data_IF_502595707530
#
_entry.id   IF_502595707530
#
_cell.length_a   1.000
_cell.length_b   1.000
_cell.length_c   1.000
_cell.angle_alpha   90.00
_cell.angle_beta   90.00
_cell.angle_gamma   90.00
#
_symmetry.space_group_name_H-M   'P 1'
#
loop_
_entity.id
_entity.type
_entity.pdbx_description
1 polymer ?
2 water ?
#
# COMPACT_ATOMS: atom_id res chain seq x y z
N UNK A 4 -0.80 -24.83 9.55
CA UNK A 4 -1.17 -26.16 9.08
C UNK A 4 -2.06 -26.06 7.84
N UNK A 5 -3.32 -25.70 8.06
CA UNK A 5 -4.27 -25.55 6.97
C UNK A 5 -4.39 -24.09 6.58
N UNK A 6 -3.92 -23.20 7.46
CA UNK A 6 -3.90 -21.77 7.17
C UNK A 6 -3.00 -21.50 5.97
N UNK A 7 -1.94 -22.30 5.87
CA UNK A 7 -1.01 -22.19 4.74
C UNK A 7 -1.72 -22.54 3.43
N UNK A 8 -2.63 -23.50 3.49
CA UNK A 8 -3.40 -23.90 2.32
C UNK A 8 -4.28 -22.76 1.86
N UNK A 9 -4.93 -22.10 2.81
CA UNK A 9 -5.78 -20.95 2.53
C UNK A 9 -4.98 -19.81 1.90
N UNK A 10 -3.86 -19.48 2.55
CA UNK A 10 -2.99 -18.41 2.07
C UNK A 10 -2.49 -18.68 0.66
N UNK A 11 -2.10 -19.93 0.41
CA UNK A 11 -1.65 -20.33 -0.92
C UNK A 11 -2.78 -20.16 -1.94
N UNK A 12 -3.97 -20.63 -1.59
CA UNK A 12 -5.12 -20.54 -2.49
C UNK A 12 -5.40 -19.08 -2.86
N UNK A 13 -5.39 -18.21 -1.86
CA UNK A 13 -5.63 -16.79 -2.11
C UNK A 13 -4.56 -16.18 -3.00
N UNK A 14 -3.30 -16.54 -2.73
CA UNK A 14 -2.18 -16.06 -3.52
C UNK A 14 -2.32 -16.45 -4.99
N UNK A 15 -2.63 -17.73 -5.22
CA UNK A 15 -2.83 -18.22 -6.57
C UNK A 15 -4.02 -17.53 -7.24
N UNK A 16 -5.06 -17.28 -6.46
CA UNK A 16 -6.23 -16.57 -6.97
C UNK A 16 -5.84 -15.20 -7.49
N UNK A 17 -4.98 -14.50 -6.75
CA UNK A 17 -4.51 -13.18 -7.18
C UNK A 17 -3.59 -13.27 -8.41
N UNK A 18 -2.67 -14.25 -8.39
CA UNK A 18 -1.76 -14.47 -9.51
C UNK A 18 -2.50 -14.74 -10.82
N UNK A 19 -3.57 -15.51 -10.76
CA UNK A 19 -4.37 -15.84 -11.93
C UNK A 19 -4.96 -14.58 -12.55
N UNK A 20 -5.56 -13.75 -11.71
CA UNK A 20 -6.18 -12.52 -12.16
C UNK A 20 -5.16 -11.55 -12.70
N UNK A 21 -3.95 -11.58 -12.14
CA UNK A 21 -2.91 -10.63 -12.54
C UNK A 21 -2.32 -10.88 -13.94
N UNK A 22 -2.01 -12.13 -14.26
CA UNK A 22 -1.36 -12.46 -15.52
C UNK A 22 -2.35 -12.54 -16.66
N UNK A 23 -2.93 -11.40 -17.01
CA UNK A 23 -4.12 -11.38 -17.86
C UNK A 23 -4.46 -9.91 -18.08
N UNK A 24 -4.90 -9.55 -19.28
CA UNK A 24 -4.98 -8.14 -19.67
C UNK A 24 -6.23 -7.47 -19.10
N UNK A 25 -7.39 -8.11 -19.17
CA UNK A 25 -8.57 -7.55 -18.50
C UNK A 25 -9.35 -8.51 -17.63
N UNK A 26 -8.81 -8.79 -16.45
CA UNK A 26 -9.64 -9.20 -15.32
C UNK A 26 -9.94 -7.94 -14.54
N UNK A 27 -11.07 -7.90 -13.81
CA UNK A 27 -11.41 -6.65 -13.13
C UNK A 27 -10.33 -6.13 -12.18
N UNK A 28 -9.51 -7.04 -11.65
CA UNK A 28 -8.50 -6.70 -10.64
C UNK A 28 -7.56 -5.57 -11.06
N UNK A 29 -7.38 -5.36 -12.37
CA UNK A 29 -6.47 -4.34 -12.86
C UNK A 29 -6.94 -2.93 -12.56
N UNK A 30 -8.25 -2.76 -12.34
CA UNK A 30 -8.77 -1.44 -12.04
C UNK A 30 -8.98 -1.24 -10.54
N UNK A 31 -8.60 -2.26 -9.76
CA UNK A 31 -8.65 -2.16 -8.30
C UNK A 31 -7.38 -1.51 -7.77
N UNK A 32 -6.29 -1.62 -8.53
CA UNK A 32 -5.04 -0.97 -8.15
C UNK A 32 -3.94 -1.92 -7.74
N UNK A 33 -4.26 -3.20 -7.62
CA UNK A 33 -3.27 -4.21 -7.32
C UNK A 33 -2.35 -4.43 -8.51
N UNK A 34 -1.05 -4.25 -8.31
CA UNK A 34 -0.09 -4.41 -9.39
C UNK A 34 0.75 -5.67 -9.23
N UNK A 35 1.17 -5.97 -8.00
CA UNK A 35 1.94 -7.19 -7.77
C UNK A 35 1.78 -7.74 -6.35
N UNK A 36 2.12 -9.01 -6.18
CA UNK A 36 2.05 -9.68 -4.88
C UNK A 36 2.89 -10.95 -4.87
N UNK A 37 3.72 -11.13 -3.84
CA UNK A 37 4.51 -12.36 -3.71
C UNK A 37 5.12 -12.49 -2.31
N UNK A 38 5.45 -13.71 -1.90
CA UNK A 38 6.08 -13.91 -0.59
C UNK A 38 7.33 -13.05 -0.41
N UNK A 39 7.50 -12.52 0.80
CA UNK A 39 8.65 -11.66 1.09
C UNK A 39 9.94 -12.46 0.96
N UNK A 40 9.97 -13.65 1.54
CA UNK A 40 11.14 -14.52 1.42
C UNK A 40 10.72 -15.91 0.93
N UNK A 41 10.61 -16.87 1.85
CA UNK A 41 10.28 -18.25 1.48
C UNK A 41 9.08 -18.79 2.28
N UNK A 42 8.33 -17.89 2.91
CA UNK A 42 7.21 -18.29 3.74
C UNK A 42 5.92 -17.60 3.35
N UNK A 43 4.80 -18.16 3.80
CA UNK A 43 3.48 -17.67 3.41
C UNK A 43 2.93 -16.66 4.42
N UNK A 44 3.74 -16.29 5.41
CA UNK A 44 3.27 -15.43 6.48
C UNK A 44 3.86 -14.02 6.43
N UNK A 45 4.68 -13.76 5.43
CA UNK A 45 5.15 -12.41 5.16
C UNK A 45 5.16 -12.15 3.64
N UNK A 46 4.52 -11.04 3.25
CA UNK A 46 4.27 -10.73 1.85
C UNK A 46 4.76 -9.36 1.42
N UNK A 47 5.15 -9.27 0.16
CA UNK A 47 5.47 -8.02 -0.50
C UNK A 47 4.43 -7.73 -1.59
N UNK A 48 3.91 -6.51 -1.63
CA UNK A 48 2.92 -6.16 -2.65
C UNK A 48 3.27 -4.84 -3.32
N UNK A 49 2.68 -4.61 -4.49
CA UNK A 49 2.82 -3.33 -5.19
C UNK A 49 1.45 -2.84 -5.62
N UNK A 50 1.11 -1.62 -5.24
CA UNK A 50 -0.19 -1.03 -5.59
C UNK A 50 -0.07 0.32 -6.30
N UNK A 51 -1.08 0.63 -7.10
CA UNK A 51 -1.13 1.90 -7.83
C UNK A 51 -2.12 2.86 -7.16
N UNK A 52 -1.76 4.14 -7.07
CA UNK A 52 -2.65 5.15 -6.55
C UNK A 52 -3.91 5.27 -7.39
N UNK A 53 -5.07 5.29 -6.73
CA UNK A 53 -6.39 5.27 -7.39
C UNK A 53 -6.66 6.52 -8.22
N UNK A 54 -7.49 6.36 -9.24
CA UNK A 54 -7.80 7.44 -10.16
C UNK A 54 -8.50 8.61 -9.48
N UNK A 55 -8.15 9.81 -9.93
CA UNK A 55 -8.78 11.06 -9.49
C UNK A 55 -8.44 11.40 -8.05
N UNK A 56 -7.43 10.72 -7.50
CA UNK A 56 -6.87 11.08 -6.21
C UNK A 56 -5.50 11.71 -6.46
N UNK A 57 -4.98 12.45 -5.46
CA UNK A 57 -3.64 13.02 -5.67
C UNK A 57 -2.56 11.94 -5.78
N UNK A 58 -2.89 10.70 -5.44
CA UNK A 58 -1.94 9.60 -5.49
C UNK A 58 -1.92 8.90 -6.86
N UNK A 59 -2.76 9.37 -7.79
CA UNK A 59 -2.97 8.65 -9.05
C UNK A 59 -1.69 8.54 -9.89
N UNK A 60 -1.61 7.44 -10.65
CA UNK A 60 -0.49 7.19 -11.57
C UNK A 60 0.87 7.18 -10.88
N UNK A 61 0.97 6.48 -9.76
CA UNK A 61 2.24 6.28 -9.07
C UNK A 61 2.15 4.99 -8.27
N UNK A 62 3.28 4.31 -8.09
CA UNK A 62 3.29 3.02 -7.43
C UNK A 62 3.89 3.06 -6.02
N UNK A 63 3.35 2.25 -5.13
CA UNK A 63 3.90 2.09 -3.79
C UNK A 63 4.07 0.62 -3.43
N UNK A 64 5.08 0.35 -2.59
CA UNK A 64 5.36 -1.00 -2.13
C UNK A 64 4.80 -1.19 -0.72
N UNK A 65 4.35 -2.40 -0.44
CA UNK A 65 3.75 -2.74 0.84
C UNK A 65 4.38 -4.00 1.42
N UNK A 66 4.44 -4.05 2.74
CA UNK A 66 4.83 -5.26 3.45
C UNK A 66 3.69 -5.71 4.35
N UNK A 67 3.41 -7.01 4.30
CA UNK A 67 2.26 -7.60 4.98
C UNK A 67 2.67 -8.74 5.90
N UNK A 68 2.34 -8.62 7.18
CA UNK A 68 2.62 -9.66 8.15
C UNK A 68 1.32 -10.37 8.53
N UNK A 69 1.34 -11.70 8.43
CA UNK A 69 0.16 -12.52 8.68
C UNK A 69 0.18 -13.12 10.09
N UNK A 70 -0.92 -12.94 10.84
CA UNK A 70 -1.02 -13.52 12.18
C UNK A 70 -1.20 -15.04 12.13
N UNK A 71 -0.88 -15.72 13.22
CA UNK A 71 -0.96 -17.17 13.29
C UNK A 71 -2.40 -17.67 13.24
N UNK A 72 -3.31 -16.89 13.81
CA UNK A 72 -4.72 -17.28 13.88
C UNK A 72 -5.52 -16.83 12.66
N UNK A 73 -4.81 -16.42 11.62
CA UNK A 73 -5.45 -16.00 10.37
C UNK A 73 -6.41 -17.08 9.87
N UNK A 74 -7.60 -16.67 9.39
CA UNK A 74 -8.10 -15.30 9.23
C UNK A 74 -8.99 -14.79 10.37
N UNK A 75 -8.75 -15.24 11.60
CA UNK A 75 -9.52 -14.76 12.74
C UNK A 75 -9.14 -13.32 13.06
N UNK A 76 -7.91 -12.96 12.71
CA UNK A 76 -7.44 -11.59 12.87
C UNK A 76 -6.85 -11.09 11.55
N UNK A 77 -6.95 -9.78 11.30
CA UNK A 77 -6.49 -9.18 10.04
C UNK A 77 -4.97 -9.12 9.93
N UNK A 78 -4.45 -9.03 8.70
CA UNK A 78 -3.01 -8.84 8.49
C UNK A 78 -2.55 -7.47 8.99
N UNK A 79 -1.30 -7.37 9.43
CA UNK A 79 -0.72 -6.06 9.72
C UNK A 79 0.01 -5.58 8.47
N UNK A 80 -0.25 -4.35 8.06
CA UNK A 80 0.27 -3.89 6.79
C UNK A 80 0.96 -2.54 6.93
N UNK A 81 2.10 -2.38 6.25
CA UNK A 81 2.80 -1.10 6.27
C UNK A 81 3.33 -0.74 4.88
N UNK A 82 3.45 0.56 4.62
CA UNK A 82 4.14 1.05 3.43
C UNK A 82 5.65 0.92 3.59
N UNK A 83 6.34 0.61 2.49
CA UNK A 83 7.80 0.57 2.49
C UNK A 83 8.35 1.99 2.35
N UNK A 84 8.93 2.49 3.42
CA UNK A 84 9.47 3.85 3.48
C UNK A 84 10.98 3.82 3.73
N UNK A 85 11.75 4.49 2.87
CA UNK A 85 13.20 4.56 3.03
C UNK A 85 13.64 5.95 3.50
N UNK A 86 14.85 6.02 4.04
CA UNK A 86 15.44 7.31 4.39
C UNK A 86 15.89 8.03 3.14
N UNK A 87 15.94 9.37 3.22
CA UNK A 87 16.35 10.22 2.11
C UNK A 87 17.70 9.82 1.49
N UNK A 88 18.65 9.48 2.35
CA UNK A 88 19.98 9.06 1.93
C UNK A 88 19.91 7.80 1.04
N UNK A 89 19.25 6.77 1.56
CA UNK A 89 19.06 5.53 0.82
C UNK A 89 18.36 5.77 -0.52
N UNK A 90 17.31 6.60 -0.51
CA UNK A 90 16.55 6.85 -1.73
C UNK A 90 17.44 7.49 -2.78
N UNK A 91 18.22 8.47 -2.35
CA UNK A 91 19.09 9.18 -3.27
C UNK A 91 20.15 8.24 -3.83
N UNK A 92 20.64 7.32 -3.00
CA UNK A 92 21.57 6.31 -3.51
C UNK A 92 20.90 5.41 -4.53
N UNK A 93 19.64 5.07 -4.31
CA UNK A 93 18.89 4.22 -5.24
C UNK A 93 18.66 4.94 -6.57
N UNK A 94 18.50 6.26 -6.51
CA UNK A 94 18.19 7.04 -7.70
C UNK A 94 19.38 7.16 -8.66
N UNK A 95 20.59 6.93 -8.16
CA UNK A 95 21.79 7.01 -8.99
C UNK A 95 22.06 5.71 -9.73
N UNK A 96 21.26 4.69 -9.43
CA UNK A 96 21.41 3.40 -10.10
C UNK A 96 20.26 3.18 -11.08
N UNK A 97 19.26 4.05 -11.02
CA UNK A 97 18.03 3.88 -11.77
C UNK A 97 18.21 3.91 -13.28
N UNK A 98 17.14 3.55 -14.00
CA UNK A 98 17.11 3.66 -15.45
C UNK A 98 15.90 4.50 -15.85
N UNK A 99 15.99 5.17 -17.00
CA UNK A 99 14.91 6.03 -17.46
C UNK A 99 13.78 5.22 -18.08
N UNK A 100 13.85 3.89 -17.96
CA UNK A 100 12.83 3.01 -18.49
C UNK A 100 12.50 1.86 -17.55
N UNK A 101 12.82 2.04 -16.27
CA UNK A 101 12.59 0.99 -15.28
C UNK A 101 11.24 1.15 -14.59
N UNK A 102 10.94 0.22 -13.68
CA UNK A 102 9.74 0.29 -12.85
C UNK A 102 10.02 1.17 -11.64
N UNK A 103 9.46 2.37 -11.60
CA UNK A 103 9.76 3.26 -10.49
C UNK A 103 8.66 3.28 -9.44
N UNK A 104 9.09 3.26 -8.19
CA UNK A 104 8.22 3.28 -7.03
C UNK A 104 8.57 4.47 -6.14
N UNK A 105 7.55 5.10 -5.56
CA UNK A 105 7.77 6.17 -4.59
C UNK A 105 7.99 5.60 -3.20
N UNK A 106 9.02 6.08 -2.51
CA UNK A 106 9.38 5.50 -1.23
C UNK A 106 9.14 6.42 -0.04
N UNK A 107 8.19 7.34 -0.19
CA UNK A 107 7.66 8.12 0.93
C UNK A 107 6.14 8.14 0.80
N UNK A 108 5.43 7.95 1.92
CA UNK A 108 3.96 7.95 1.89
C UNK A 108 3.38 8.98 2.86
N UNK A 109 3.07 10.18 2.36
CA UNK A 109 2.40 11.22 3.15
C UNK A 109 0.89 11.05 3.13
N UNK A 110 0.32 10.65 4.25
CA UNK A 110 -1.08 10.31 4.33
C UNK A 110 -1.55 10.40 5.78
N UNK A 111 -2.76 10.94 6.00
CA UNK A 111 -3.34 11.10 7.34
C UNK A 111 -3.30 9.85 8.21
N UNK A 112 -3.43 8.66 7.61
CA UNK A 112 -3.49 7.43 8.39
C UNK A 112 -2.21 6.58 8.31
N UNK A 113 -1.09 7.22 7.97
CA UNK A 113 0.18 6.52 7.84
C UNK A 113 1.31 7.22 8.61
N UNK A 114 2.06 6.44 9.39
CA UNK A 114 3.26 6.92 10.05
C UNK A 114 4.34 7.25 9.02
N UNK A 115 4.68 8.53 8.91
CA UNK A 115 5.59 8.98 7.85
C UNK A 115 6.98 8.38 7.96
N UNK A 116 7.41 8.03 9.17
CA UNK A 116 8.75 7.50 9.36
C UNK A 116 8.82 5.99 9.14
N UNK A 117 7.88 5.24 9.71
CA UNK A 117 7.91 3.77 9.69
C UNK A 117 7.06 3.18 8.57
N UNK A 118 6.05 3.94 8.14
CA UNK A 118 5.16 3.49 7.08
C UNK A 118 3.94 2.74 7.59
N UNK A 119 3.86 2.59 8.92
CA UNK A 119 2.77 1.84 9.53
C UNK A 119 1.41 2.46 9.22
N UNK A 120 0.46 1.60 8.85
CA UNK A 120 -0.92 2.00 8.66
C UNK A 120 -1.69 1.73 9.96
N UNK A 121 -2.53 2.68 10.35
CA UNK A 121 -3.28 2.56 11.60
C UNK A 121 -4.12 1.28 11.64
N UNK A 122 -4.00 0.54 12.73
CA UNK A 122 -4.69 -0.74 12.91
C UNK A 122 -6.21 -0.60 12.85
N UNK A 123 -6.70 0.59 13.17
CA UNK A 123 -8.14 0.90 13.15
C UNK A 123 -8.77 0.56 11.81
N UNK A 124 -8.10 0.96 10.73
CA UNK A 124 -8.63 0.82 9.38
C UNK A 124 -9.09 -0.61 9.09
N UNK A 125 -8.23 -1.58 9.35
CA UNK A 125 -8.56 -2.97 9.08
C UNK A 125 -9.36 -3.63 10.20
N UNK A 126 -9.06 -3.27 11.45
CA UNK A 126 -9.75 -3.89 12.57
C UNK A 126 -11.26 -3.64 12.53
N UNK A 127 -11.65 -2.47 12.04
CA UNK A 127 -13.06 -2.10 11.99
C UNK A 127 -13.79 -2.78 10.85
N UNK A 128 -13.06 -3.18 9.81
CA UNK A 128 -13.68 -3.76 8.62
C UNK A 128 -13.57 -5.28 8.55
N UNK A 129 -12.46 -5.83 9.04
CA UNK A 129 -12.10 -7.22 8.78
C UNK A 129 -13.09 -8.25 9.32
N UNK A 130 -13.29 -9.31 8.53
CA UNK A 130 -14.09 -10.46 8.91
C UNK A 130 -13.48 -11.70 8.27
N UNK A 131 -13.77 -12.90 8.79
CA UNK A 131 -13.18 -14.12 8.22
C UNK A 131 -13.52 -14.37 6.75
N UNK A 132 -14.46 -13.60 6.21
CA UNK A 132 -14.83 -13.71 4.80
C UNK A 132 -13.85 -12.96 3.90
N UNK A 133 -13.02 -12.13 4.51
CA UNK A 133 -12.06 -11.31 3.77
C UNK A 133 -10.84 -12.11 3.33
N UNK A 134 -10.20 -11.63 2.27
CA UNK A 134 -9.00 -12.26 1.72
C UNK A 134 -7.85 -11.25 1.68
N UNK A 135 -6.70 -11.71 1.19
CA UNK A 135 -5.56 -10.81 0.97
C UNK A 135 -5.91 -9.74 -0.05
N UNK A 136 -6.57 -10.17 -1.12
CA UNK A 136 -6.98 -9.27 -2.20
C UNK A 136 -7.87 -8.15 -1.67
N UNK A 137 -8.83 -8.50 -0.82
CA UNK A 137 -9.75 -7.50 -0.29
C UNK A 137 -9.03 -6.52 0.62
N UNK A 138 -7.99 -6.98 1.30
CA UNK A 138 -7.19 -6.10 2.15
C UNK A 138 -6.41 -5.09 1.30
N UNK A 139 -5.77 -5.59 0.24
CA UNK A 139 -5.05 -4.70 -0.68
C UNK A 139 -6.01 -3.64 -1.26
N UNK A 140 -7.14 -4.11 -1.77
CA UNK A 140 -8.18 -3.23 -2.31
C UNK A 140 -8.59 -2.18 -1.27
N UNK A 141 -8.74 -2.62 -0.02
CA UNK A 141 -9.09 -1.73 1.08
C UNK A 141 -8.06 -0.62 1.27
N UNK A 142 -6.78 -0.94 1.10
CA UNK A 142 -5.74 0.08 1.25
C UNK A 142 -5.74 1.08 0.08
N UNK A 143 -5.94 0.55 -1.13
CA UNK A 143 -6.09 1.42 -2.30
C UNK A 143 -7.27 2.38 -2.09
N UNK A 144 -8.36 1.87 -1.53
CA UNK A 144 -9.50 2.69 -1.17
C UNK A 144 -9.10 3.77 -0.17
N UNK A 145 -8.34 3.35 0.86
CA UNK A 145 -7.89 4.25 1.90
C UNK A 145 -7.10 5.43 1.33
N UNK A 146 -6.34 5.19 0.28
CA UNK A 146 -5.62 6.27 -0.37
C UNK A 146 -6.57 7.35 -0.92
N UNK A 147 -7.78 6.95 -1.30
CA UNK A 147 -8.76 7.90 -1.83
C UNK A 147 -9.72 8.40 -0.74
N UNK A 148 -9.84 7.67 0.35
CA UNK A 148 -10.76 8.05 1.42
C UNK A 148 -10.13 7.98 2.81
N UNK A 149 -9.32 8.99 3.16
CA UNK A 149 -8.72 9.04 4.49
C UNK A 149 -9.77 9.29 5.57
N UNK A 150 -9.51 8.81 6.79
CA UNK A 150 -10.35 9.14 7.92
C UNK A 150 -9.57 9.92 8.97
N UNK A 151 -9.85 11.22 9.09
CA UNK A 151 -9.19 12.10 10.06
C UNK A 151 -9.51 11.73 11.51
N UNK A 152 -10.30 10.69 11.71
CA UNK A 152 -10.60 10.21 13.06
C UNK A 152 -9.39 9.54 13.71
N UNK A 153 -8.63 8.78 12.93
CA UNK A 153 -7.48 8.04 13.46
C UNK A 153 -6.16 8.40 12.74
N UNK A 154 -5.61 9.58 13.03
CA UNK A 154 -4.43 10.11 12.33
C UNK A 154 -3.09 9.61 12.88
N UNK A 155 -2.15 9.35 11.98
CA UNK A 155 -0.77 9.06 12.35
C UNK A 155 0.13 10.15 11.78
N UNK A 156 -0.42 10.96 10.88
CA UNK A 156 0.24 12.14 10.37
C UNK A 156 -0.63 13.36 10.63
N UNK A 157 -0.24 14.17 11.61
CA UNK A 157 -1.05 15.29 12.06
C UNK A 157 -1.26 16.36 10.99
N UNK A 158 -0.18 16.74 10.30
CA UNK A 158 -0.23 17.80 9.30
C UNK A 158 -1.20 17.50 8.16
N UNK A 159 -1.11 16.29 7.60
CA UNK A 159 -1.99 15.89 6.50
C UNK A 159 -3.44 15.84 6.97
N UNK A 160 -3.66 15.22 8.14
CA UNK A 160 -5.01 15.11 8.70
C UNK A 160 -5.63 16.48 8.93
N UNK A 161 -4.84 17.44 9.39
CA UNK A 161 -5.35 18.79 9.61
C UNK A 161 -5.58 19.55 8.30
N UNK A 162 -4.71 19.32 7.32
CA UNK A 162 -4.91 19.90 6.00
C UNK A 162 -6.26 19.45 5.47
N UNK A 163 -6.56 18.17 5.66
CA UNK A 163 -7.83 17.61 5.22
C UNK A 163 -9.00 18.17 6.04
N UNK A 164 -8.78 18.34 7.34
CA UNK A 164 -9.82 18.83 8.24
C UNK A 164 -10.15 20.30 7.98
N UNK A 165 -9.19 21.04 7.44
CA UNK A 165 -9.40 22.44 7.07
C UNK A 165 -9.82 22.55 5.62
N UNK A 166 -10.00 21.40 4.98
CA UNK A 166 -10.37 21.31 3.56
C UNK A 166 -9.46 22.16 2.68
N UNK A 167 -8.15 22.09 2.94
CA UNK A 167 -7.16 22.73 2.08
C UNK A 167 -6.65 21.72 1.06
N UNK A 168 -7.43 21.51 0.01
CA UNK A 168 -7.20 20.46 -0.98
C UNK A 168 -5.92 20.67 -1.79
N UNK A 169 -5.67 21.93 -2.13
CA UNK A 169 -4.54 22.28 -2.98
C UNK A 169 -3.21 21.98 -2.32
N UNK A 170 -3.09 22.30 -1.04
CA UNK A 170 -1.84 22.07 -0.31
C UNK A 170 -1.57 20.57 -0.14
N UNK A 171 -2.63 19.83 0.17
CA UNK A 171 -2.62 18.37 0.25
C UNK A 171 -2.06 17.76 -1.05
N UNK A 172 -2.75 18.06 -2.15
CA UNK A 172 -2.36 17.60 -3.47
C UNK A 172 -0.92 17.97 -3.82
N UNK A 173 -0.56 19.22 -3.57
CA UNK A 173 0.78 19.71 -3.87
C UNK A 173 1.86 18.97 -3.09
N UNK A 174 1.57 18.65 -1.83
CA UNK A 174 2.51 17.91 -0.99
C UNK A 174 2.72 16.49 -1.54
N UNK A 175 1.61 15.80 -1.79
CA UNK A 175 1.70 14.43 -2.33
C UNK A 175 2.48 14.44 -3.65
N UNK A 176 2.13 15.36 -4.54
CA UNK A 176 2.83 15.52 -5.80
C UNK A 176 4.33 15.76 -5.60
N UNK A 177 4.67 16.56 -4.60
CA UNK A 177 6.08 16.83 -4.27
C UNK A 177 6.82 15.55 -3.93
N UNK A 178 6.26 14.76 -3.01
CA UNK A 178 6.97 13.54 -2.61
C UNK A 178 7.02 12.53 -3.75
N UNK A 179 5.97 12.46 -4.56
CA UNK A 179 5.99 11.58 -5.74
C UNK A 179 7.10 11.98 -6.71
N UNK A 180 7.24 13.27 -6.93
CA UNK A 180 8.20 13.78 -7.91
C UNK A 180 9.65 13.69 -7.42
N UNK A 181 9.86 13.79 -6.12
CA UNK A 181 11.23 13.89 -5.62
C UNK A 181 11.80 12.61 -4.99
N UNK A 182 10.94 11.71 -4.53
CA UNK A 182 11.41 10.56 -3.77
C UNK A 182 11.07 9.20 -4.39
N UNK A 183 11.19 9.11 -5.71
CA UNK A 183 10.90 7.85 -6.43
C UNK A 183 12.16 7.26 -7.07
N UNK A 184 12.23 5.94 -7.13
CA UNK A 184 13.40 5.26 -7.68
C UNK A 184 13.03 3.89 -8.24
N UNK A 185 13.97 3.23 -8.91
CA UNK A 185 13.71 1.93 -9.54
C UNK A 185 13.32 0.85 -8.53
N UNK A 186 13.01 -0.34 -9.05
CA UNK A 186 12.72 -1.52 -8.23
C UNK A 186 11.51 -1.32 -7.33
#
# INVERSE_FOLDING_TARGET
>A
GAMASTEKRLLKEYRAVKKELTEKRSPIHDTGIVDLHPLEDGLFRWSAVIRGPDQSPFEDALWKLEIDIPTNYPLDPPKIKFVVFGEEKIRQLQRKTSSGARKVCYKMPHPNVNFKTGEICLDILQQKWSPAWTLQSALVAIVVLLANPEPLSPLNIDMANLLKCDDTTAYKDLVHYYIAKYSAYESNDV
#
